data_IF_807769171305
#
_entry.id   IF_807769171305
#
_cell.length_a   1.000
_cell.length_b   1.000
_cell.length_c   1.000
_cell.angle_alpha   90.00
_cell.angle_beta   90.00
_cell.angle_gamma   90.00
#
_symmetry.space_group_name_H-M   'P 1'
#
loop_
_entity.id
_entity.type
_entity.pdbx_description
1 polymer ?
#
# COMPACT_ATOMS: atom_id res chain seq x y z
N UNK A 1 -5.79 -3.90 9.10
CA UNK A 1 -5.02 -2.77 9.34
C UNK A 1 -5.45 -2.38 7.65
N UNK A 2 -5.57 -1.12 7.41
CA UNK A 2 -5.56 -0.72 6.04
C UNK A 2 -4.37 0.44 5.89
N UNK A 3 -3.36 0.12 5.02
CA UNK A 3 -1.78 1.57 5.23
C UNK A 3 -2.79 2.07 4.03
N UNK A 4 -2.19 3.30 3.74
CA UNK A 4 -2.25 4.75 3.02
C UNK A 4 -1.01 5.45 3.21
N UNK A 5 -0.75 5.87 1.89
CA UNK A 5 0.14 6.87 1.77
C UNK A 5 -0.11 8.11 0.28
N UNK A 6 0.45 8.72 0.13
CA UNK A 6 0.16 10.20 -0.87
C UNK A 6 1.50 10.09 -1.92
N UNK A 7 1.02 10.16 -3.04
CA UNK A 7 1.76 10.70 -3.99
C UNK A 7 1.69 12.11 -4.73
N UNK A 8 2.50 13.10 -3.72
CA UNK A 8 1.84 14.74 -4.72
C UNK A 8 2.13 14.57 -5.89
N UNK A 9 2.89 14.10 -6.89
CA UNK A 9 3.45 14.07 -8.41
C UNK A 9 2.19 13.65 -9.10
N UNK A 10 0.86 13.10 -8.21
CA UNK A 10 -0.31 12.85 -9.13
C UNK A 10 0.08 11.52 -9.83
N UNK A 11 0.26 11.05 -9.91
CA UNK A 11 0.09 9.35 -10.03
C UNK A 11 0.47 8.43 -9.09
N UNK A 12 -0.62 7.57 -9.00
CA UNK A 12 -1.50 6.46 -8.08
C UNK A 12 -0.39 5.06 -8.61
N UNK A 13 0.75 4.74 -9.34
CA UNK A 13 1.37 4.43 -10.05
C UNK A 13 2.09 3.44 -8.38
N UNK A 14 2.03 2.65 -8.02
CA UNK A 14 2.77 2.25 -6.72
C UNK A 14 4.32 1.81 -7.68
N UNK A 15 5.50 2.20 -6.34
CA UNK A 15 6.68 2.37 -7.21
C UNK A 15 7.16 0.60 -6.63
N UNK A 16 8.81 0.22 -7.16
CA UNK A 16 9.10 -1.26 -6.55
C UNK A 16 9.31 -1.08 -4.98
N UNK A 17 9.74 0.18 -4.42
CA UNK A 17 10.20 0.83 -3.45
C UNK A 17 8.52 0.93 -2.52
N UNK A 18 7.28 0.99 -2.88
CA UNK A 18 6.33 0.93 -2.49
C UNK A 18 6.13 -0.69 -1.99
N UNK A 19 6.02 -1.34 -3.33
CA UNK A 19 5.53 -2.87 -2.57
C UNK A 19 6.65 -3.26 -1.92
N UNK A 20 7.44 -3.01 -2.13
CA UNK A 20 8.71 -3.46 -0.79
C UNK A 20 8.60 -3.53 0.29
N UNK A 21 8.04 -2.20 0.85
CA UNK A 21 7.56 -1.23 2.06
C UNK A 21 6.64 -2.31 2.25
N UNK A 22 5.32 -2.67 1.59
CA UNK A 22 3.95 -3.22 1.86
C UNK A 22 4.23 -4.38 2.16
N UNK A 23 5.29 -5.09 1.59
CA UNK A 23 5.52 -6.61 1.91
C UNK A 23 6.33 -6.53 3.30
N UNK A 24 7.54 -5.46 3.16
CA UNK A 24 8.14 -5.88 4.56
C UNK A 24 7.56 -5.25 5.72
N UNK A 25 6.10 -4.27 5.68
CA UNK A 25 5.06 -4.20 6.63
C UNK A 25 4.25 -5.24 7.12
N UNK A 26 3.72 -5.99 6.29
CA UNK A 26 2.67 -7.37 5.81
C UNK A 26 3.52 -8.04 7.01
N UNK A 27 4.81 -8.51 6.30
CA UNK A 27 5.64 -9.36 7.79
C UNK A 27 5.73 -8.96 8.92
N UNK A 28 6.16 -7.95 8.78
CA UNK A 28 6.47 -7.08 11.04
C UNK A 28 4.90 -7.29 11.20
N UNK A 29 4.01 -6.83 10.43
CA UNK A 29 2.90 -6.93 11.41
C UNK A 29 1.82 -8.58 11.72
N UNK A 30 2.38 -9.14 10.77
CA UNK A 30 1.84 -10.40 10.77
C UNK A 30 2.64 -10.95 12.03
N UNK A 31 3.62 -10.88 12.61
CA UNK A 31 4.34 -11.39 13.77
C UNK A 31 3.81 -11.02 15.05
N UNK A 32 3.28 -10.37 15.27
CA UNK A 32 1.86 -9.02 16.33
C UNK A 32 0.40 -9.20 15.65
N UNK A 33 -0.16 -10.39 15.37
CA UNK A 33 -1.50 -10.54 14.85
C UNK A 33 -1.95 -9.46 13.82
N UNK A 34 -1.61 -8.64 13.30
CA UNK A 34 -2.25 -7.88 12.49
C UNK A 34 -1.80 -8.06 11.34
N UNK A 35 -3.30 -7.94 10.32
CA UNK A 35 -3.35 -8.29 9.00
C UNK A 35 -3.59 -6.95 8.64
N UNK A 36 -2.87 -6.51 7.30
CA UNK A 36 -2.80 -5.86 6.29
C UNK A 36 -3.89 -6.14 5.17
N UNK A 37 -5.16 -5.39 5.27
CA UNK A 37 -6.04 -5.73 4.32
C UNK A 37 -5.91 -5.12 2.80
N UNK A 38 -5.22 -3.91 3.48
CA UNK A 38 -4.70 -2.95 1.87
C UNK A 38 -3.60 -2.14 2.07
N UNK A 39 -2.97 -1.99 1.07
CA UNK A 39 -2.32 -0.45 0.91
C UNK A 39 -3.00 0.47 0.08
N UNK A 40 -3.37 1.70 0.33
CA UNK A 40 -4.16 2.59 -0.83
C UNK A 40 -2.89 3.72 -1.09
N UNK A 41 -3.27 3.80 -2.46
CA UNK A 41 -1.90 5.15 -2.88
C UNK A 41 -3.17 6.10 -2.97
N UNK A 42 -2.89 7.45 -2.64
CA UNK A 42 -3.74 8.65 -2.71
C UNK A 42 -2.84 9.71 -3.23
N UNK A 43 -3.27 10.29 -4.84
CA UNK A 43 -3.10 11.46 -5.20
C UNK A 43 -4.17 12.47 -5.59
N UNK A 44 -4.04 13.41 -5.94
CA UNK A 44 -5.10 14.27 -5.99
C UNK A 44 -5.56 13.91 -7.77
N UNK A 45 -7.24 13.57 -7.26
CA UNK A 45 -8.05 12.92 -8.13
C UNK A 45 -7.99 11.54 -8.16
N UNK A 46 -6.95 10.83 -7.57
CA UNK A 46 -7.44 9.48 -7.53
C UNK A 46 -6.84 8.87 -6.49
N UNK A 47 -7.26 7.38 -6.75
CA UNK A 47 -6.96 6.57 -5.45
C UNK A 47 -6.44 4.58 -6.04
N UNK A 48 -5.74 4.48 -5.61
CA UNK A 48 -5.54 3.21 -6.00
C UNK A 48 -5.37 2.06 -4.86
N UNK A 49 -6.44 1.02 -5.08
CA UNK A 49 -6.25 0.15 -4.03
C UNK A 49 -5.35 -1.68 -4.00
N UNK A 50 -4.04 -1.40 -3.85
CA UNK A 50 -2.93 -2.15 -3.67
C UNK A 50 -3.38 -3.91 -3.67
N UNK A 51 -4.78 -4.15 -2.72
CA UNK A 51 -5.24 -5.48 -3.05
C UNK A 51 -6.13 -5.50 -3.97
N UNK A 52 -6.75 -4.61 -4.33
CA UNK A 52 -7.37 -4.63 -5.81
C UNK A 52 -6.51 -5.22 -7.31
N UNK A 53 -5.18 -4.52 -6.93
CA UNK A 53 -4.55 -4.75 -8.44
C UNK A 53 -3.87 -5.55 -7.94
N UNK A 54 -3.59 -6.56 -6.93
CA UNK A 54 -3.45 -7.98 -6.60
C UNK A 54 -1.59 -8.15 -6.15
N UNK A 55 -1.74 -6.88 -5.48
CA UNK A 55 -0.45 -6.30 -4.84
C UNK A 55 0.17 -6.59 -3.57
N UNK A 56 -0.51 -7.08 -2.86
CA UNK A 56 -0.81 -7.40 -1.74
C UNK A 56 -0.42 -9.30 -1.47
#
# INVERSE_FOLDING_TARGET
MVLAHNHPSGTVQPSRADEALTQTLKAALALVDVRVLDHVVVAPGASLSMAERGLL
#
